data_IF_875813047154
#
_entry.id   IF_875813047154
#
_cell.length_a   1.000
_cell.length_b   1.000
_cell.length_c   1.000
_cell.angle_alpha   90.00
_cell.angle_beta   90.00
_cell.angle_gamma   90.00
#
_symmetry.space_group_name_H-M   'P 1'
#
loop_
_entity.id
_entity.type
_entity.pdbx_description
1 polymer ?
#
# COMPACT_ATOMS: atom_id res chain seq x y z
N UNK A 1 -17.77 29.63 -9.02
CA UNK A 1 -17.45 30.24 -10.47
C UNK A 1 -15.87 30.95 -10.22
N UNK A 2 -15.41 31.57 -8.97
CA UNK A 2 -14.32 32.36 -8.85
C UNK A 2 -12.94 31.34 -9.66
N UNK A 3 -13.13 29.82 -8.85
CA UNK A 3 -12.10 29.28 -9.41
C UNK A 3 -11.91 28.92 -11.07
N UNK A 4 -12.73 29.01 -11.52
CA UNK A 4 -13.05 28.83 -13.33
C UNK A 4 -12.70 30.17 -13.87
N UNK A 5 -13.13 31.31 -13.15
CA UNK A 5 -12.67 33.01 -13.78
C UNK A 5 -11.13 32.72 -13.80
N UNK A 6 -10.72 32.69 -12.37
CA UNK A 6 -9.18 33.22 -12.17
C UNK A 6 -8.12 31.80 -13.47
N UNK A 7 -8.85 30.50 -13.32
CA UNK A 7 -7.87 29.63 -13.92
C UNK A 7 -7.83 29.65 -15.46
N UNK A 8 -9.15 29.81 -16.36
CA UNK A 8 -9.58 30.23 -17.63
C UNK A 8 -8.69 31.04 -17.90
N UNK A 9 -7.77 32.40 -18.05
CA UNK A 9 -7.18 32.76 -18.80
C UNK A 9 -5.51 31.77 -19.14
N UNK A 10 -4.94 30.84 -18.04
CA UNK A 10 -3.97 30.12 -18.39
C UNK A 10 -4.12 28.55 -19.35
N UNK A 11 -5.78 28.50 -20.01
CA UNK A 11 -6.09 27.60 -21.02
C UNK A 11 -7.07 27.93 -21.53
N UNK A 12 -6.15 29.31 -22.30
CA UNK A 12 -6.76 30.10 -23.35
C UNK A 12 -8.28 30.49 -23.33
N UNK A 13 -8.58 31.08 -22.12
CA UNK A 13 -9.98 30.53 -22.22
C UNK A 13 -11.12 29.46 -22.52
N UNK A 14 -10.85 28.15 -22.40
CA UNK A 14 -11.29 27.16 -22.57
C UNK A 14 -11.95 26.54 -20.98
N UNK A 15 -12.99 26.66 -21.16
CA UNK A 15 -13.67 25.93 -19.66
C UNK A 15 -13.80 24.79 -19.84
N UNK A 16 -13.89 24.22 -20.71
CA UNK A 16 -14.44 22.64 -21.04
C UNK A 16 -13.36 21.59 -19.98
N UNK A 17 -12.11 22.15 -19.52
CA UNK A 17 -11.32 21.15 -18.54
C UNK A 17 -12.21 21.45 -17.29
N UNK A 18 -12.58 22.18 -16.79
CA UNK A 18 -13.23 22.45 -15.63
C UNK A 18 -14.39 21.47 -15.08
N UNK A 19 -14.70 20.79 -16.06
CA UNK A 19 -15.95 20.04 -16.30
C UNK A 19 -15.41 18.23 -16.39
N UNK A 20 -16.58 17.59 -15.39
CA UNK A 20 -16.22 16.44 -15.46
C UNK A 20 -17.05 15.29 -16.74
N UNK A 21 -16.11 15.02 -17.68
CA UNK A 21 -17.41 14.56 -19.05
C UNK A 21 -18.44 13.13 -17.75
N UNK A 22 -17.49 12.46 -17.11
CA UNK A 22 -18.26 11.46 -16.50
C UNK A 22 -19.40 11.47 -16.05
N UNK A 23 -19.83 12.62 -15.39
CA UNK A 23 -21.41 13.40 -14.30
C UNK A 23 -22.00 14.24 -14.83
N UNK A 24 -21.88 14.26 -16.64
CA UNK A 24 -22.73 14.93 -16.33
C UNK A 24 -22.23 16.29 -17.34
N UNK A 25 -20.60 16.63 -17.35
CA UNK A 25 -20.37 17.93 -17.15
C UNK A 25 -20.30 18.95 -16.15
N UNK A 26 -20.98 18.46 -15.09
CA UNK A 26 -20.99 18.95 -13.91
C UNK A 26 -19.01 19.97 -13.85
N UNK A 27 -19.29 20.98 -12.84
CA UNK A 27 -18.04 21.40 -12.40
C UNK A 27 -16.78 21.01 -11.41
N UNK A 28 -15.99 20.26 -11.46
CA UNK A 28 -15.36 20.12 -10.20
C UNK A 28 -15.21 21.19 -9.26
N UNK A 29 -15.50 20.66 -7.92
CA UNK A 29 -14.94 21.46 -6.41
C UNK A 29 -13.95 21.55 -6.22
N UNK A 30 -13.18 22.80 -6.20
CA UNK A 30 -11.94 23.40 -5.60
C UNK A 30 -11.86 22.81 -4.24
N UNK A 31 -10.90 22.47 -3.48
CA UNK A 31 -10.50 22.68 -2.03
C UNK A 31 -10.31 23.65 -1.94
N UNK A 32 -11.52 23.95 -1.09
CA UNK A 32 -11.87 25.35 0.03
C UNK A 32 -10.42 26.23 0.75
N UNK A 33 -9.91 24.95 1.57
CA UNK A 33 -9.09 25.10 2.60
C UNK A 33 -7.74 25.43 2.07
N UNK A 34 -7.38 25.65 0.86
CA UNK A 34 -6.35 26.06 0.30
C UNK A 34 -6.31 27.48 -0.32
N UNK A 35 -7.67 28.20 -0.47
CA UNK A 35 -8.23 29.18 -1.15
C UNK A 35 -7.26 30.28 -0.84
N UNK A 36 -6.85 31.48 -1.53
CA UNK A 36 -5.51 31.98 -1.37
C UNK A 36 -4.36 32.05 -0.80
N UNK A 37 -4.11 30.66 -0.51
CA UNK A 37 -2.58 30.44 -0.24
C UNK A 37 -1.44 29.81 -1.08
N UNK A 38 -0.32 30.32 -0.90
CA UNK A 38 0.70 29.87 -1.82
C UNK A 38 0.99 28.26 -1.53
N UNK A 39 1.38 27.66 -2.57
CA UNK A 39 1.77 26.18 -2.78
C UNK A 39 2.96 26.23 -2.09
N UNK A 40 3.86 26.99 -1.55
CA UNK A 40 4.78 26.92 -0.20
C UNK A 40 4.39 26.98 1.17
N UNK A 41 2.81 27.83 1.46
CA UNK A 41 2.45 27.96 2.64
C UNK A 41 1.28 26.70 2.80
N UNK A 42 1.55 25.54 1.97
CA UNK A 42 0.73 24.27 2.57
C UNK A 42 1.26 23.09 2.89
N UNK A 43 1.68 22.90 3.88
CA UNK A 43 2.48 21.67 4.49
C UNK A 43 1.74 20.47 3.13
N UNK A 44 2.77 19.93 2.28
CA UNK A 44 2.21 18.90 1.41
C UNK A 44 1.84 19.15 0.56
N UNK A 45 2.01 20.14 -0.06
CA UNK A 45 0.77 20.71 -1.23
C UNK A 45 1.14 19.49 -2.74
N UNK A 46 1.92 18.91 -2.66
CA UNK A 46 1.94 17.97 -3.87
C UNK A 46 0.82 16.97 -3.81
N UNK A 47 0.63 16.76 -2.14
CA UNK A 47 -0.47 15.49 -1.93
C UNK A 47 -1.61 16.35 -1.48
N UNK A 48 -1.60 17.84 -1.51
CA UNK A 48 -3.09 18.17 -1.26
C UNK A 48 -4.22 18.45 -2.28
N UNK A 49 -5.33 17.62 -2.07
CA UNK A 49 -6.47 18.16 -2.73
C UNK A 49 -6.66 18.99 -3.29
N UNK A 50 -6.31 19.74 -4.62
CA UNK A 50 -7.07 21.08 -5.49
C UNK A 50 -8.18 20.53 -6.01
N UNK A 51 -8.58 19.53 -6.15
CA UNK A 51 -9.96 19.84 -7.15
C UNK A 51 -10.22 18.35 -6.72
N UNK A 52 -11.83 18.15 -6.76
CA UNK A 52 -12.50 17.25 -6.91
C UNK A 52 -13.95 17.03 -8.04
N UNK A 53 -14.44 15.73 -8.69
CA UNK A 53 -15.56 15.86 -8.74
C UNK A 53 -16.90 15.86 -7.79
N UNK A 54 -18.02 17.27 -8.37
CA UNK A 54 -18.91 17.63 -7.28
C UNK A 54 -20.15 16.60 -7.11
N UNK A 55 -19.63 15.57 -7.80
CA UNK A 55 -20.63 13.96 -7.74
C UNK A 55 -19.58 12.81 -8.21
N UNK A 56 -20.24 11.75 -7.42
CA UNK A 56 -19.94 10.57 -8.17
C UNK A 56 -20.15 10.32 -9.36
N UNK A 57 -19.16 9.40 -9.90
CA UNK A 57 -19.62 9.03 -11.56
C UNK A 57 -20.40 7.89 -11.28
N UNK A 58 -21.15 7.14 -12.61
CA UNK A 58 -21.97 5.78 -12.50
C UNK A 58 -21.39 4.05 -11.93
N UNK A 59 -20.40 4.63 -11.17
CA UNK A 59 -19.32 3.70 -10.42
C UNK A 59 -19.42 4.36 -9.28
N UNK A 60 -19.92 5.13 -8.91
CA UNK A 60 -19.94 5.76 -7.82
C UNK A 60 -18.51 5.95 -6.85
N UNK A 61 -17.76 6.16 -8.06
CA UNK A 61 -16.08 6.98 -7.48
C UNK A 61 -16.23 8.39 -7.96
N UNK A 62 -15.25 8.46 -7.29
CA UNK A 62 -14.97 10.26 -7.75
C UNK A 62 -13.70 10.25 -8.14
N UNK A 63 -13.40 11.21 -9.33
CA UNK A 63 -11.80 11.82 -9.30
C UNK A 63 -11.56 13.08 -8.66
N UNK A 64 -10.56 12.96 -8.68
CA UNK A 64 -9.21 14.06 -7.23
C UNK A 64 -8.02 14.16 -7.85
N UNK A 65 -8.02 15.60 -7.97
CA UNK A 65 -6.42 16.40 -8.78
C UNK A 65 -5.56 16.69 -7.75
N UNK A 66 -4.51 16.90 -7.57
CA UNK A 66 -3.85 17.30 -6.17
C UNK A 66 -2.31 18.07 -7.13
N UNK A 67 -1.96 18.78 -5.54
CA UNK A 67 -0.71 19.85 -6.10
C UNK A 67 0.29 19.31 -6.89
N UNK A 68 1.14 18.50 -7.07
CA UNK A 68 1.65 17.64 -8.04
C UNK A 68 1.20 17.66 -9.53
N UNK A 69 0.16 17.54 -9.84
CA UNK A 69 -1.04 17.45 -11.00
C UNK A 69 -1.34 15.74 -11.29
N UNK A 70 -0.88 14.78 -10.26
CA UNK A 70 -1.13 13.62 -10.35
C UNK A 70 -3.38 13.28 -10.06
N UNK A 71 -3.86 12.59 -10.88
CA UNK A 71 -5.27 12.27 -10.88
C UNK A 71 -5.33 11.01 -10.61
N UNK A 72 -6.58 11.08 -9.31
CA UNK A 72 -7.10 9.89 -8.78
C UNK A 72 -8.24 9.54 -8.97
N UNK A 73 -8.89 8.26 -9.52
CA UNK A 73 -10.22 8.34 -9.63
C UNK A 73 -10.57 7.11 -8.30
N UNK A 74 -11.09 7.28 -7.65
CA UNK A 74 -12.08 6.70 -6.55
C UNK A 74 -11.55 7.86 -5.24
N UNK A 75 -10.69 8.67 -5.74
CA UNK A 75 -10.48 9.77 -4.47
C UNK A 75 -9.21 9.74 -3.44
N UNK A 76 -9.81 8.35 -3.29
CA UNK A 76 -8.96 7.59 -2.17
C UNK A 76 -9.29 6.08 -2.37
N UNK A 77 -8.70 5.07 -2.48
CA UNK A 77 -9.23 3.47 -2.86
C UNK A 77 -10.47 3.52 -1.97
N UNK A 78 -11.52 3.61 -2.25
CA UNK A 78 -12.92 2.96 -1.77
C UNK A 78 -13.12 2.04 -1.01
N UNK A 79 -11.95 1.08 -0.70
CA UNK A 79 -11.54 0.04 0.20
C UNK A 79 -12.59 1.44 1.77
N UNK A 80 -13.06 0.53 2.73
CA UNK A 80 -13.59 1.36 4.08
C UNK A 80 -12.00 2.01 4.65
N UNK A 81 -12.43 2.86 5.35
CA UNK A 81 -11.67 3.92 5.80
C UNK A 81 -10.64 2.86 6.60
N UNK A 82 -11.27 2.11 7.30
CA UNK A 82 -10.54 0.99 8.46
C UNK A 82 -9.38 0.71 7.54
N UNK A 83 -9.68 0.11 6.46
CA UNK A 83 -8.99 -1.26 5.59
C UNK A 83 -7.61 0.23 4.24
N UNK A 84 -8.08 1.28 4.10
CA UNK A 84 -7.42 2.14 3.11
C UNK A 84 -6.18 2.72 4.54
N UNK A 85 -6.62 2.80 5.85
CA UNK A 85 -5.50 3.28 6.74
C UNK A 85 -4.42 1.74 7.55
N UNK A 86 -5.27 0.80 7.27
CA UNK A 86 -4.61 -0.23 7.64
C UNK A 86 -3.32 -0.89 7.05
N UNK A 87 -3.87 -0.77 5.41
CA UNK A 87 -3.01 -1.14 4.14
C UNK A 87 -1.64 0.08 3.88
N UNK A 88 -2.08 1.60 4.23
CA UNK A 88 -1.11 2.46 4.15
C UNK A 88 0.18 2.16 5.73
N UNK A 89 -0.41 1.72 6.77
CA UNK A 89 0.28 1.15 7.99
C UNK A 89 0.98 -0.42 7.85
N UNK A 90 0.73 -0.94 6.78
CA UNK A 90 0.99 -2.18 6.34
C UNK A 90 2.29 -1.65 5.10
N UNK A 91 1.92 -1.45 4.22
CA UNK A 91 3.22 -0.94 3.52
C UNK A 91 4.28 0.00 4.30
N UNK A 92 4.06 1.69 5.27
CA UNK A 92 5.15 1.94 5.76
C UNK A 92 5.85 1.24 6.67
N UNK A 93 5.27 0.28 7.33
CA UNK A 93 5.75 -0.92 8.02
C UNK A 93 6.35 -1.72 7.92
N UNK A 94 6.45 -2.28 6.26
CA UNK A 94 7.23 -2.80 5.29
C UNK A 94 8.27 -2.42 4.80
N UNK A 95 8.08 -1.12 4.62
CA UNK A 95 9.01 -0.29 4.30
C UNK A 95 10.21 -0.10 5.49
N UNK A 96 9.77 0.12 6.77
CA UNK A 96 10.62 -0.13 7.91
C UNK A 96 11.55 -1.68 7.81
N UNK A 97 10.66 -2.58 7.65
CA UNK A 97 11.51 -3.78 7.39
C UNK A 97 12.65 -4.42 6.58
N UNK A 98 12.13 -3.46 5.02
CA UNK A 98 13.54 -3.14 3.99
C UNK A 98 14.34 -2.79 4.66
N UNK A 99 14.20 -1.41 5.14
CA UNK A 99 15.16 -0.95 5.53
C UNK A 99 16.22 -1.51 6.63
N UNK A 100 15.28 -2.21 7.84
CA UNK A 100 16.12 -3.05 8.81
C UNK A 100 16.85 -3.98 8.00
N UNK A 101 16.71 -4.95 6.78
CA UNK A 101 17.49 -5.57 6.61
C UNK A 101 18.73 -4.76 5.67
N UNK A 102 18.47 -3.96 5.03
CA UNK A 102 20.14 -2.70 4.73
C UNK A 102 20.96 -2.13 5.38
N UNK A 103 20.04 -2.44 6.83
CA UNK A 103 20.97 -1.63 7.74
C UNK A 103 21.52 -2.22 8.60
N UNK A 104 22.01 -3.91 8.65
CA UNK A 104 22.72 -4.54 9.56
C UNK A 104 21.51 -4.91 10.85
N UNK A 105 19.91 -4.91 10.49
CA UNK A 105 18.73 -4.94 11.02
C UNK A 105 18.94 -4.05 12.53
N UNK A 106 19.27 -2.85 11.82
CA UNK A 106 19.15 -1.80 12.33
C UNK A 106 17.94 -0.57 11.79
N UNK A 107 16.89 -0.48 13.16
CA UNK A 107 15.64 0.18 12.84
C UNK A 107 16.23 1.87 12.07
N UNK A 108 15.38 2.52 11.30
CA UNK A 108 15.72 3.98 10.78
C UNK A 108 16.23 4.85 12.30
N UNK A 109 17.35 5.36 11.90
CA UNK A 109 17.68 6.39 13.25
C UNK A 109 17.38 7.59 13.08
N UNK A 110 16.08 8.27 12.10
CA UNK A 110 15.52 9.27 12.30
C UNK A 110 14.97 9.71 14.03
N UNK A 111 14.90 10.91 13.77
CA UNK A 111 14.51 11.49 14.96
C UNK A 111 13.02 12.16 15.14
N UNK A 112 12.86 12.57 14.21
CA UNK A 112 11.49 13.26 13.27
C UNK A 112 10.96 12.93 12.54
N UNK A 113 9.60 13.52 11.85
CA UNK A 113 8.71 12.25 10.93
C UNK A 113 9.57 13.00 9.45
N UNK A 114 10.30 13.92 9.18
CA UNK A 114 10.89 14.16 7.66
C UNK A 114 11.60 13.42 7.70
N UNK A 115 12.78 13.56 8.67
CA UNK A 115 14.14 12.84 8.63
C UNK A 115 13.31 10.94 8.37
N UNK A 116 12.69 10.84 8.57
CA UNK A 116 12.21 9.39 8.72
C UNK A 116 11.62 9.02 7.36
N UNK A 117 10.68 9.92 7.10
CA UNK A 117 10.12 10.06 5.48
C UNK A 117 11.43 9.62 4.39
N UNK A 118 12.43 10.45 5.07
CA UNK A 118 13.88 10.62 3.62
C UNK A 118 14.24 9.50 4.04
N UNK A 119 14.48 8.67 4.89
CA UNK A 119 15.16 7.32 5.31
C UNK A 119 14.41 6.59 4.46
N UNK A 120 13.13 6.15 4.55
CA UNK A 120 12.15 4.97 4.09
C UNK A 120 11.76 5.41 2.85
N UNK A 121 12.10 6.64 1.54
CA UNK A 121 11.37 6.91 0.74
C UNK A 121 12.18 6.09 -0.32
N UNK A 122 13.62 5.18 -0.18
CA UNK A 122 13.68 4.13 -1.78
C UNK A 122 12.92 2.83 -1.27
N UNK A 123 12.02 2.94 -0.02
CA UNK A 123 11.59 1.36 0.39
C UNK A 123 9.80 1.53 0.14
N UNK A 124 9.62 2.89 0.33
CA UNK A 124 8.38 3.50 -0.21
C UNK A 124 7.65 3.28 -1.72
N UNK A 125 7.01 2.43 -2.28
CA UNK A 125 5.79 2.69 -3.50
C UNK A 125 5.14 3.31 -3.47
N UNK A 126 5.21 4.21 -3.78
CA UNK A 126 3.89 5.74 -3.93
C UNK A 126 4.28 6.97 -3.07
N UNK A 127 3.22 7.33 -2.74
CA UNK A 127 3.30 8.94 -2.72
C UNK A 127 3.90 9.01 -0.97
N UNK A 128 3.99 10.37 -0.31
CA UNK A 128 4.45 10.56 0.95
C UNK A 128 2.90 10.55 1.83
N UNK A 129 1.89 10.81 1.10
CA UNK A 129 0.82 10.09 1.24
C UNK A 129 0.58 8.63 2.81
N UNK A 130 1.43 7.65 1.98
CA UNK A 130 1.36 6.70 3.35
C UNK A 130 1.70 6.84 4.31
N UNK A 131 2.37 7.91 4.68
CA UNK A 131 2.39 8.51 6.29
C UNK A 131 1.09 9.33 6.86
N UNK A 132 0.40 9.36 6.26
CA UNK A 132 -0.83 10.28 6.38
C UNK A 132 -2.27 9.26 6.42
N UNK A 133 -3.55 9.05 7.73
CA UNK A 133 -4.81 8.10 7.45
C UNK A 133 -5.69 9.01 6.41
N UNK A 134 -6.00 8.02 5.86
CA UNK A 134 -7.16 8.61 5.07
C UNK A 134 -8.35 8.98 5.96
N UNK A 135 -8.65 8.52 7.09
CA UNK A 135 -10.05 8.72 7.39
C UNK A 135 -9.85 9.90 8.51
N UNK A 136 -8.66 10.16 9.27
CA UNK A 136 -8.96 11.00 10.06
C UNK A 136 -7.83 12.30 9.50
N UNK A 137 -7.13 12.48 8.17
CA UNK A 137 -5.78 13.23 7.78
C UNK A 137 -5.39 13.29 8.60
N UNK A 138 -4.79 13.01 9.65
CA UNK A 138 -3.54 12.83 10.51
C UNK A 138 -2.60 12.04 10.34
N UNK A 139 -1.25 12.24 10.10
CA UNK A 139 -0.13 12.00 10.49
C UNK A 139 0.02 10.25 11.03
N UNK A 140 0.46 9.28 10.80
CA UNK A 140 0.73 8.12 11.62
C UNK A 140 2.26 8.32 12.69
N UNK A 141 2.23 9.00 13.82
CA UNK A 141 3.58 9.01 14.66
C UNK A 141 4.47 7.67 15.10
N UNK A 142 5.38 7.96 14.54
CA UNK A 142 6.38 6.89 14.53
C UNK A 142 6.95 6.78 16.09
N UNK A 143 7.47 6.28 15.98
CA UNK A 143 7.79 6.25 17.98
C UNK A 143 9.78 5.79 17.55
N UNK A 144 9.49 7.62 17.81
CA UNK A 144 11.35 7.59 17.88
C UNK A 144 12.28 7.06 18.87
N UNK A 145 11.41 6.12 19.71
CA UNK A 145 12.49 5.87 20.75
C UNK A 145 12.97 4.60 20.16
N UNK A 146 12.61 3.63 19.13
CA UNK A 146 13.25 2.89 18.14
C UNK A 146 14.04 3.44 17.56
N UNK A 147 14.70 4.46 17.53
CA UNK A 147 15.48 5.33 16.57
C UNK A 147 16.79 4.60 16.39
N UNK A 148 17.51 3.94 15.41
CA UNK A 148 19.02 3.49 15.24
C UNK A 148 19.32 2.69 16.18
N UNK A 149 18.32 1.77 16.76
CA UNK A 149 18.85 0.78 17.55
C UNK A 149 18.15 -0.59 16.80
N UNK A 150 19.13 -1.87 17.26
CA UNK A 150 18.76 -2.87 16.52
C UNK A 150 17.27 -3.57 16.98
N UNK A 151 17.24 -4.32 15.63
CA UNK A 151 15.26 -4.53 16.01
C UNK A 151 15.51 -5.73 16.78
N UNK A 152 15.99 -6.21 17.39
CA UNK A 152 16.45 -7.63 18.40
C UNK A 152 16.23 -7.07 19.50
N UNK A 153 16.48 -5.66 19.55
CA UNK A 153 16.26 -5.18 21.31
C UNK A 153 15.12 -5.27 21.63
N UNK A 154 14.06 -5.19 20.87
CA UNK A 154 12.60 -5.04 20.97
C UNK A 154 11.51 -6.74 21.22
N UNK A 155 10.63 -6.49 22.01
CA UNK A 155 9.93 -7.88 21.76
C UNK A 155 9.17 -7.23 20.33
N UNK A 156 9.03 -8.39 20.20
CA UNK A 156 8.10 -8.36 18.07
C UNK A 156 6.58 -7.37 18.61
N UNK A 157 6.22 -6.82 20.07
CA UNK A 157 4.93 -6.31 20.23
C UNK A 157 5.03 -4.72 20.53
N UNK A 158 6.11 -4.52 20.11
CA UNK A 158 6.39 -3.15 20.27
C UNK A 158 6.11 -2.36 19.08
N UNK A 159 5.16 -1.01 19.50
CA UNK A 159 4.27 -0.30 18.31
C UNK A 159 5.75 0.42 17.67
N UNK A 160 5.69 0.62 16.30
CA UNK A 160 6.55 1.24 15.45
C UNK A 160 5.36 2.59 14.90
N UNK A 161 4.41 2.40 14.36
CA UNK A 161 3.34 3.28 14.23
C UNK A 161 1.88 3.13 15.00
N UNK A 162 1.46 4.34 14.71
CA UNK A 162 -0.32 4.08 15.74
C UNK A 162 -0.68 5.47 14.75
N UNK A 163 -2.18 5.19 15.09
CA UNK A 163 -2.83 6.09 14.80
C UNK A 163 -3.56 7.05 15.79
N UNK A 164 -3.20 8.32 15.28
CA UNK A 164 -3.80 9.28 16.74
C UNK A 164 -4.33 9.84 16.81
N UNK A 165 -5.63 9.58 16.10
CA UNK A 165 -7.37 9.74 16.36
C UNK A 165 -8.02 8.24 16.24
N UNK A 166 -9.05 8.19 16.43
CA UNK A 166 -9.95 7.17 15.99
C UNK A 166 -10.97 6.95 14.95
N UNK A 167 -10.92 5.98 14.40
CA UNK A 167 -11.69 5.99 12.86
C UNK A 167 -13.14 6.13 13.51
N UNK A 168 -13.80 6.62 12.37
CA UNK A 168 -15.06 6.25 12.56
C UNK A 168 -15.89 5.26 13.33
N UNK A 169 -15.33 3.85 12.82
CA UNK A 169 -15.50 2.49 13.68
C UNK A 169 -14.94 2.59 14.82
N UNK A 170 -14.08 3.42 15.38
CA UNK A 170 -13.97 3.77 16.69
C UNK A 170 -12.75 3.12 16.83
N UNK A 171 -11.97 2.27 16.28
CA UNK A 171 -11.01 1.89 16.15
C UNK A 171 -9.52 2.94 15.69
N UNK A 172 -7.99 2.36 15.77
CA UNK A 172 -6.85 2.67 15.35
C UNK A 172 -6.07 1.86 14.68
N UNK A 173 -5.34 2.06 13.89
CA UNK A 173 -4.52 0.98 12.99
C UNK A 173 -3.11 1.41 14.23
N UNK A 174 -2.43 0.32 14.30
CA UNK A 174 -1.34 0.22 14.29
C UNK A 174 -0.02 -1.27 13.82
N UNK A 175 0.99 0.08 13.64
CA UNK A 175 2.21 -1.15 13.67
C UNK A 175 2.98 -1.31 14.42
N UNK A 176 3.60 -2.71 14.18
CA UNK A 176 4.30 -3.43 15.23
C UNK A 176 6.17 -3.35 14.78
N UNK A 177 6.82 -3.20 15.31
CA UNK A 177 8.10 -3.70 14.76
C UNK A 177 8.75 -4.94 14.14
N UNK A 178 7.83 -5.79 14.36
CA UNK A 178 7.49 -7.36 13.79
C UNK A 178 7.27 -7.16 12.07
N UNK A 179 6.55 -6.28 11.99
CA UNK A 179 5.31 -6.05 10.59
C UNK A 179 4.68 -6.41 10.71
N UNK A 180 3.95 -7.02 12.00
CA UNK A 180 2.61 -6.90 11.91
C UNK A 180 1.70 -5.28 12.32
N UNK A 181 0.45 -5.48 11.83
CA UNK A 181 -0.83 -4.37 11.32
C UNK A 181 -1.76 -4.81 12.35
N UNK A 182 -2.33 -4.24 12.95
CA UNK A 182 -3.29 -4.72 13.99
C UNK A 182 -4.77 -3.02 13.72
N UNK A 183 -5.86 -3.83 14.44
CA UNK A 183 -6.73 -2.62 14.44
C UNK A 183 -7.20 -2.64 16.05
N UNK A 184 -6.80 -1.62 16.91
CA UNK A 184 -6.96 -1.90 18.22
C UNK A 184 -8.21 -0.82 18.90
N UNK A 185 -8.95 -1.63 19.89
CA UNK A 185 -9.87 -0.41 20.17
C UNK A 185 -8.99 0.42 21.30
N UNK A 186 -9.72 1.42 21.91
CA UNK A 186 -8.76 2.46 22.67
C UNK A 186 -8.75 1.74 24.32
N UNK A 187 -8.88 0.86 24.26
CA UNK A 187 -8.86 -0.09 25.67
C UNK A 187 -7.90 -1.20 25.60
N UNK A 188 -7.09 -1.30 24.23
CA UNK A 188 -6.21 -2.32 23.39
C UNK A 188 -6.55 -3.66 22.87
N UNK A 189 -7.98 -3.53 23.11
CA UNK A 189 -8.74 -5.09 22.46
C UNK A 189 -8.29 -4.68 20.93
N UNK A 190 -7.59 -6.06 20.64
CA UNK A 190 -7.81 -6.41 19.27
C UNK A 190 -8.37 -6.82 18.50
N UNK A 191 -9.49 -5.50 17.62
CA UNK A 191 -10.45 -6.32 17.00
C UNK A 191 -9.82 -7.42 15.83
N UNK A 192 -10.41 -8.53 16.26
CA UNK A 192 -10.02 -9.78 14.66
C UNK A 192 -10.48 -8.83 13.20
N UNK A 193 -9.48 -8.75 12.86
CA UNK A 193 -10.13 -7.64 11.21
C UNK A 193 -11.38 -8.47 10.63
N UNK A 194 -11.97 -7.73 9.76
CA UNK A 194 -13.53 -8.26 9.53
C UNK A 194 -12.81 -9.38 8.60
N UNK A 195 -13.66 -10.56 8.64
CA UNK A 195 -12.91 -11.79 8.13
C UNK A 195 -13.30 -11.73 6.62
N UNK A 196 -12.12 -11.55 5.98
CA UNK A 196 -11.18 -11.75 4.52
C UNK A 196 -12.71 -12.67 4.13
N UNK A 197 -12.67 -12.32 2.96
CA UNK A 197 -13.80 -13.37 2.01
C UNK A 197 -12.40 -14.38 1.68
N UNK A 198 -12.85 -15.50 0.94
CA UNK A 198 -11.38 -16.25 0.39
C UNK A 198 -10.52 -15.54 -0.30
N UNK A 199 -11.44 -14.99 -1.15
CA UNK A 199 -10.28 -13.92 -2.27
C UNK A 199 -9.25 -13.50 -1.55
N UNK A 200 -9.84 -12.69 -1.00
CA UNK A 200 -8.80 -11.55 -0.62
C UNK A 200 -7.97 -12.26 0.31
N UNK A 201 -8.24 -13.23 1.22
CA UNK A 201 -6.87 -13.96 1.76
C UNK A 201 -6.00 -14.01 0.91
N UNK A 202 -6.40 -14.99 -0.31
CA UNK A 202 -5.81 -15.18 -1.00
C UNK A 202 -4.54 -14.42 -1.78
N UNK A 203 -5.04 -13.31 -1.89
CA UNK A 203 -4.52 -12.02 -2.72
C UNK A 203 -3.47 -11.62 -1.50
N UNK A 204 -3.80 -11.58 -0.39
CA UNK A 204 -3.20 -11.34 0.79
C UNK A 204 -1.90 -12.30 1.14
N UNK A 205 -2.11 -13.71 0.66
CA UNK A 205 -1.05 -14.58 1.04
C UNK A 205 0.12 -14.69 -0.23
N UNK A 206 -0.67 -14.38 -1.25
CA UNK A 206 0.13 -14.30 -2.71
C UNK A 206 1.32 -12.96 -2.52
N UNK A 207 0.43 -11.78 -1.81
CA UNK A 207 1.74 -10.52 -1.46
C UNK A 207 2.60 -11.06 -0.66
N UNK A 208 2.19 -11.59 0.97
CA UNK A 208 3.23 -11.92 1.42
C UNK A 208 3.94 -13.48 1.21
N UNK A 209 3.80 -13.90 0.24
CA UNK A 209 4.66 -14.74 -0.52
C UNK A 209 5.93 -13.72 -1.34
N UNK A 210 5.12 -12.92 -2.33
CA UNK A 210 5.94 -12.34 -3.22
C UNK A 210 7.05 -11.40 -2.67
N UNK A 211 6.70 -11.08 -1.41
CA UNK A 211 7.89 -10.19 -0.73
C UNK A 211 8.86 -11.46 -0.18
N UNK A 212 8.58 -12.55 0.46
CA UNK A 212 9.69 -13.55 1.04
C UNK A 212 10.59 -13.63 -0.43
N UNK A 213 9.30 -14.26 -1.42
CA UNK A 213 10.10 -14.16 -2.97
C UNK A 213 11.68 -13.18 -2.89
N UNK A 214 11.21 -11.91 -3.25
CA UNK A 214 11.52 -10.77 -3.13
C UNK A 214 13.25 -10.58 -1.79
N UNK A 215 12.49 -10.93 -1.06
CA UNK A 215 13.97 -11.13 -0.03
C UNK A 215 15.19 -12.06 -0.17
N UNK A 216 14.40 -13.49 -0.98
CA UNK A 216 15.44 -14.70 -1.09
C UNK A 216 16.03 -14.41 -2.23
N UNK A 217 15.27 -13.67 -3.05
CA UNK A 217 16.20 -13.04 -4.47
C UNK A 217 17.49 -12.24 -4.22
N UNK A 218 17.14 -11.47 -3.02
CA UNK A 218 18.21 -10.13 -2.55
C UNK A 218 19.56 -11.32 -1.85
N UNK A 219 19.52 -12.43 -1.32
CA UNK A 219 20.43 -13.02 -0.77
C UNK A 219 20.46 -13.86 -1.71
N UNK A 220 20.08 -14.20 -2.49
CA UNK A 220 20.62 -15.13 -3.70
C UNK A 220 21.07 -14.95 -4.95
N UNK A 221 22.02 -13.77 -5.34
CA UNK A 221 22.72 -13.38 -6.58
C UNK A 221 20.80 -12.83 -7.42
N UNK A 222 20.40 -12.60 -6.63
CA UNK A 222 19.02 -12.47 -8.19
C UNK A 222 18.24 -13.12 -8.10
N UNK A 223 18.37 -14.64 -7.54
CA UNK A 223 17.99 -15.37 -8.44
C UNK A 223 16.62 -16.02 -7.74
N UNK A 224 15.65 -16.01 -8.63
CA UNK A 224 14.24 -16.78 -7.97
C UNK A 224 14.46 -18.02 -7.11
N UNK A 225 13.45 -18.46 -5.72
CA UNK A 225 13.26 -19.64 -5.32
C UNK A 225 13.29 -20.56 -6.27
N UNK A 226 13.80 -21.68 -5.70
CA UNK A 226 13.36 -23.30 -6.22
C UNK A 226 11.47 -23.42 -6.01
N UNK A 227 11.28 -23.10 -7.68
CA UNK A 227 9.61 -22.88 -7.98
C UNK A 227 9.00 -24.51 -8.52
N UNK A 228 9.66 -25.32 -8.47
CA UNK A 228 9.35 -26.82 -8.73
C UNK A 228 7.93 -27.66 -8.43
N UNK A 229 8.04 -27.12 -6.94
CA UNK A 229 6.74 -27.92 -6.15
C UNK A 229 6.81 -26.38 -4.87
N UNK A 230 5.20 -26.20 -4.91
CA UNK A 230 5.21 -25.82 -3.45
C UNK A 230 5.74 -25.97 -2.18
N UNK A 231 6.19 -27.07 -2.10
CA UNK A 231 7.36 -27.46 -0.99
C UNK A 231 8.62 -27.32 -1.07
N UNK A 232 9.11 -26.93 -1.89
CA UNK A 232 10.51 -26.52 -2.83
C UNK A 232 10.38 -24.93 -2.39
N UNK A 233 9.63 -24.66 -2.89
CA UNK A 233 9.53 -22.86 -2.68
C UNK A 233 9.30 -22.37 -1.28
N UNK A 234 8.25 -23.40 -0.46
CA UNK A 234 8.42 -23.09 0.67
C UNK A 234 9.45 -22.95 1.33
N UNK A 235 10.20 -23.95 1.52
CA UNK A 235 11.44 -24.54 2.01
C UNK A 235 12.64 -23.49 2.08
N UNK A 236 12.37 -23.07 0.58
CA UNK A 236 13.56 -21.67 0.41
C UNK A 236 13.08 -20.79 0.93
N UNK A 237 11.58 -19.89 0.82
CA UNK A 237 11.58 -19.20 1.23
C UNK A 237 10.84 -18.98 3.08
N UNK A 238 10.39 -19.85 3.52
CA UNK A 238 10.23 -20.08 4.80
C UNK A 238 10.75 -19.24 6.06
N UNK A 239 12.48 -19.00 5.82
CA UNK A 239 13.02 -18.09 6.60
C UNK A 239 12.68 -16.49 6.60
N UNK A 240 11.96 -16.10 5.62
CA UNK A 240 11.86 -14.87 5.56
C UNK A 240 9.98 -14.24 5.40
N UNK A 241 9.44 -15.59 5.91
CA UNK A 241 7.86 -15.34 6.62
C UNK A 241 7.86 -15.86 7.98
N UNK A 242 6.76 -15.16 8.60
CA UNK A 242 6.21 -14.96 10.37
C UNK A 242 5.09 -15.90 10.29
N UNK A 243 4.47 -16.20 9.27
CA UNK A 243 3.36 -17.12 8.99
C UNK A 243 3.40 -18.14 8.06
N UNK A 244 3.59 -19.39 8.53
CA UNK A 244 3.66 -20.61 7.32
C UNK A 244 2.60 -20.67 6.56
N UNK A 245 1.00 -20.58 7.26
CA UNK A 245 -0.18 -20.91 6.93
C UNK A 245 0.01 -20.19 5.05
N UNK A 246 0.52 -18.89 5.09
CA UNK A 246 0.74 -18.61 3.79
C UNK A 246 0.58 -19.40 2.51
N UNK A 247 0.93 -20.53 2.74
CA UNK A 247 1.36 -21.32 1.68
C UNK A 247 0.58 -21.87 1.23
N UNK A 248 -0.70 -22.26 2.08
CA UNK A 248 -2.04 -22.93 2.15
C UNK A 248 -2.89 -22.23 1.32
N UNK A 249 -3.98 -22.48 0.18
CA UNK A 249 -4.97 -21.53 -0.52
C UNK A 249 -5.61 -21.41 0.54
N UNK A 250 -6.64 -20.50 0.75
CA UNK A 250 -7.81 -20.78 1.40
C UNK A 250 -8.92 -21.34 0.84
N UNK A 251 -9.41 -21.59 -0.77
CA UNK A 251 -9.69 -22.99 -1.53
C UNK A 251 -9.34 -24.07 -1.61
N UNK A 252 -9.96 -25.10 -2.54
CA UNK A 252 -9.49 -26.61 -2.82
C UNK A 252 -8.17 -26.87 -2.73
N UNK A 253 -7.85 -26.17 -3.98
CA UNK A 253 -6.60 -26.37 -4.62
C UNK A 253 -5.60 -25.63 -4.27
N UNK A 254 -4.31 -26.44 -4.24
CA UNK A 254 -3.29 -25.04 -4.17
C UNK A 254 -2.92 -24.06 -4.95
N UNK A 255 -2.14 -23.54 -4.60
CA UNK A 255 -1.35 -22.22 -5.23
C UNK A 255 -0.65 -22.86 -6.64
N UNK A 256 -0.45 -22.49 -7.70
CA UNK A 256 -0.03 -23.13 -9.18
C UNK A 256 1.38 -22.12 -9.04
N UNK A 257 2.04 -22.25 -9.29
CA UNK A 257 3.48 -21.78 -9.92
C UNK A 257 4.21 -22.08 -10.79
N UNK A 258 5.05 -21.38 -11.15
CA UNK A 258 5.64 -21.28 -12.76
C UNK A 258 6.97 -22.23 -12.53
N UNK A 259 7.58 -23.22 -12.15
CA UNK A 259 8.29 -23.85 -12.29
C UNK A 259 9.48 -23.90 -13.66
N UNK A 260 9.41 -23.20 -14.60
CA UNK A 260 10.16 -22.64 -15.65
C UNK A 260 10.99 -21.35 -15.01
N UNK A 261 10.58 -20.36 -14.36
CA UNK A 261 11.35 -19.19 -14.06
C UNK A 261 12.38 -19.80 -12.51
N UNK A 262 12.41 -21.32 -12.05
CA UNK A 262 12.96 -22.17 -10.74
C UNK A 262 14.68 -21.61 -11.36
N UNK A 263 15.12 -20.62 -10.19
CA UNK A 263 16.43 -20.34 -10.39
C UNK A 263 16.97 -19.65 -11.17
N UNK A 264 15.70 -19.18 -12.15
CA UNK A 264 16.15 -17.81 -12.57
C UNK A 264 16.57 -16.37 -12.67
N UNK A 265 17.61 -16.13 -12.69
CA UNK A 265 17.97 -14.53 -12.30
C UNK A 265 16.75 -13.91 -12.79
N UNK A 266 16.57 -13.14 -12.14
CA UNK A 266 15.58 -11.63 -11.86
C UNK A 266 16.05 -10.65 -13.40
N UNK A 267 17.31 -10.44 -13.41
CA UNK A 267 18.12 -9.47 -14.56
C UNK A 267 18.01 -10.17 -15.64
N UNK A 268 17.73 -11.49 -15.98
CA UNK A 268 17.88 -11.96 -16.71
C UNK A 268 15.50 -12.20 -17.48
N UNK A 269 15.02 -11.91 -17.03
CA UNK A 269 13.75 -12.24 -16.98
C UNK A 269 13.27 -10.77 -17.54
N UNK A 270 13.13 -10.41 -18.57
CA UNK A 270 12.18 -9.38 -19.63
C UNK A 270 11.11 -8.92 -19.44
N UNK A 271 10.74 -7.78 -18.82
CA UNK A 271 9.29 -7.46 -18.09
C UNK A 271 8.80 -8.11 -17.27
N UNK A 272 9.39 -7.86 -16.14
CA UNK A 272 9.19 -8.51 -14.77
C UNK A 272 7.90 -8.10 -14.30
N UNK A 273 7.27 -6.87 -14.50
CA UNK A 273 5.61 -6.71 -14.25
C UNK A 273 4.72 -7.12 -15.50
N UNK A 274 5.14 -7.97 -15.64
CA UNK A 274 3.99 -9.20 -17.29
C UNK A 274 4.30 -10.47 -16.85
N UNK A 275 5.18 -10.73 -16.25
CA UNK A 275 5.93 -12.42 -15.94
C UNK A 275 4.92 -12.49 -14.90
N UNK A 276 4.11 -13.67 -14.96
CA UNK A 276 3.35 -14.21 -13.36
C UNK A 276 4.40 -15.38 -12.87
N UNK A 277 4.73 -15.37 -11.50
CA UNK A 277 5.01 -16.74 -11.08
C UNK A 277 4.07 -17.54 -10.46
N UNK A 278 3.42 -17.10 -9.81
CA UNK A 278 2.05 -17.72 -8.44
C UNK A 278 0.73 -17.29 -9.31
N UNK A 279 -0.12 -18.07 -9.04
CA UNK A 279 -1.50 -17.69 -9.66
C UNK A 279 -2.61 -18.54 -8.64
N UNK A 280 -3.76 -18.21 -7.97
CA UNK A 280 -4.52 -19.28 -7.46
C UNK A 280 -5.63 -20.08 -8.29
N UNK A 281 -5.51 -21.52 -8.15
CA UNK A 281 -6.53 -22.05 -8.97
C UNK A 281 -7.46 -22.26 -8.46
N UNK A 282 -7.90 -21.45 -7.56
CA UNK A 282 -9.68 -21.47 -6.86
C UNK A 282 -10.46 -20.58 -7.51
N UNK A 283 -11.54 -20.90 -7.97
CA UNK A 283 -12.57 -19.45 -8.09
C UNK A 283 -13.95 -19.41 -6.87
N UNK A 284 -13.64 -18.48 -6.37
CA UNK A 284 -14.12 -18.33 -4.82
C UNK A 284 -15.58 -18.04 -5.25
N UNK A 285 -16.29 -18.31 -6.06
CA UNK A 285 -17.43 -17.63 -6.98
C UNK A 285 -17.59 -16.30 -7.10
N UNK A 286 -16.36 -16.20 -8.03
CA UNK A 286 -15.82 -14.44 -8.79
C UNK A 286 -15.47 -15.22 -10.01
N UNK A 287 -15.59 -14.04 -11.15
CA UNK A 287 -15.50 -14.26 -12.04
C UNK A 287 -13.74 -13.38 -12.34
N UNK A 288 -12.88 -13.73 -11.38
CA UNK A 288 -11.22 -13.46 -11.35
C UNK A 288 -10.66 -14.23 -10.55
N UNK A 289 -9.35 -14.55 -10.77
CA UNK A 289 -8.05 -15.04 -10.41
C UNK A 289 -7.39 -13.75 -9.93
N UNK A 290 -6.11 -14.65 -8.92
CA UNK A 290 -5.26 -13.70 -8.57
C UNK A 290 -4.09 -14.03 -8.78
N UNK A 291 -3.35 -13.38 -9.14
CA UNK A 291 -1.99 -13.57 -9.87
C UNK A 291 -1.10 -12.43 -9.25
N UNK A 292 0.14 -13.57 -8.64
CA UNK A 292 1.46 -12.63 -8.47
C UNK A 292 2.58 -12.91 -9.48
N UNK A 293 2.88 -11.81 -9.77
CA UNK A 293 4.11 -10.44 -10.69
C UNK A 293 5.83 -11.22 -10.41
N UNK A 294 5.94 -11.13 -11.18
CA UNK A 294 8.03 -11.27 -11.04
C UNK A 294 8.34 -10.35 -10.06
N UNK A 295 8.09 -9.53 -10.16
CA UNK A 295 8.55 -7.62 -10.00
C UNK A 295 7.41 -7.83 -8.17
N UNK A 296 6.78 -8.88 -7.67
CA UNK A 296 6.09 -8.61 -6.38
C UNK A 296 4.81 -8.76 -6.59
N UNK A 297 4.23 -7.74 -7.42
CA UNK A 297 3.41 -7.43 -7.31
C UNK A 297 2.16 -8.35 -7.56
N UNK A 298 0.64 -7.63 -6.88
CA UNK A 298 -0.43 -8.59 -7.37
C UNK A 298 -1.84 -8.77 -7.86
N UNK A 299 -2.38 -9.05 -8.45
CA UNK A 299 -3.30 -8.01 -9.27
C UNK A 299 -4.20 -9.20 -9.47
N UNK A 300 -5.65 -8.74 -9.48
CA UNK A 300 -6.79 -9.30 -9.69
C UNK A 300 -7.26 -9.37 -11.32
N UNK A 301 -7.48 -10.53 -12.07
CA UNK A 301 -7.57 -10.18 -13.23
C UNK A 301 -8.54 -11.30 -13.59
N UNK A 302 -9.55 -10.89 -14.71
CA UNK A 302 -10.47 -11.78 -15.68
C UNK A 302 -10.18 -13.10 -15.97
N UNK A 303 -10.59 -14.07 -15.66
CA UNK A 303 -10.56 -15.47 -16.76
C UNK A 303 -10.48 -15.35 -17.99
#
# INVERSE_FOLDING_TARGET
MAFQREISPYLSGDTRPFRCPANGLRLYTPNPAIAGRTPFSIPGFYDTELIRDSAPHGDRLFTVGFGDGHVERGGVDQEHPDSSCFNRVVRINNSVLQYVQDYDETLPSATNAVALRAQLRPYLVGSVRSFTCPDTLSAYPYNFALAGRPLRSFPATTETFKDTARHRSGLFTTGYVNGAVRQVTPTGVVVRPVPLTPGQLSERRIRQMALAMLQYSQDYDEKLPPMQTLAAFRAATEPYVQDTSIYTSPGANPFVLRPELSGVSLQSIPNVTAIEWIRDANNYGDPFIRVGFVDGHVEVVSR
#
